data_IF_237933312841
#
_entry.id   IF_237933312841
#
_cell.length_a   1.000
_cell.length_b   1.000
_cell.length_c   1.000
_cell.angle_alpha   90.00
_cell.angle_beta   90.00
_cell.angle_gamma   90.00
#
_symmetry.space_group_name_H-M   'P 1'
#
loop_
_entity.id
_entity.type
_entity.pdbx_description
1 polymer ?
#
# COMPACT_ATOMS: atom_id res chain seq x y z
N UNK A 1 9.10 2.82 -14.13
CA UNK A 1 8.65 3.18 -13.19
C UNK A 1 9.35 2.63 -11.77
N UNK A 2 8.81 3.41 -10.81
CA UNK A 2 10.19 3.57 -9.56
C UNK A 2 9.95 2.54 -8.79
N UNK A 3 11.17 1.79 -8.46
CA UNK A 3 11.34 0.36 -7.65
C UNK A 3 10.46 0.56 -6.13
N UNK A 4 9.85 -0.98 -5.70
CA UNK A 4 9.40 -0.82 -4.40
C UNK A 4 10.99 -1.91 -4.29
N UNK A 5 11.98 -0.86 -3.51
CA UNK A 5 12.50 -1.15 -2.79
C UNK A 5 12.63 -2.20 -1.65
N UNK A 6 11.66 -1.81 -1.13
CA UNK A 6 11.00 -2.65 0.19
C UNK A 6 10.78 -4.16 -0.27
N UNK A 7 9.96 -3.85 -1.54
CA UNK A 7 9.93 -5.41 -1.45
C UNK A 7 10.75 -6.45 -2.00
N UNK A 8 11.81 -5.91 -2.92
CA UNK A 8 13.05 -6.30 -3.32
C UNK A 8 13.57 -6.65 -1.86
N UNK A 9 13.94 -5.96 -1.34
CA UNK A 9 14.90 -6.58 0.12
C UNK A 9 13.71 -7.83 0.54
N UNK A 10 12.47 -7.58 1.11
CA UNK A 10 11.88 -8.77 1.23
C UNK A 10 12.38 -10.06 0.22
N UNK A 11 12.16 -9.75 -0.71
CA UNK A 11 12.50 -11.08 -1.81
C UNK A 11 13.95 -11.66 -1.55
N UNK A 12 14.63 -10.50 -1.19
CA UNK A 12 16.54 -11.37 -0.72
C UNK A 12 16.90 -11.43 0.77
N UNK A 13 15.85 -11.98 1.56
CA UNK A 13 15.50 -11.74 2.83
C UNK A 13 15.94 -10.85 4.05
N UNK A 14 16.07 -9.74 3.40
CA UNK A 14 16.72 -8.74 4.01
C UNK A 14 16.02 -8.02 5.17
N UNK A 15 15.60 -7.32 6.09
CA UNK A 15 15.00 -6.24 7.06
C UNK A 15 14.80 -5.37 6.59
N UNK A 16 13.49 -4.70 6.77
CA UNK A 16 13.36 -3.22 6.90
C UNK A 16 12.53 -2.60 7.69
N UNK A 17 12.89 -1.40 8.15
CA UNK A 17 11.77 -0.77 9.27
C UNK A 17 11.24 -0.02 8.76
N UNK A 18 9.40 0.03 8.93
CA UNK A 18 8.58 0.53 8.91
C UNK A 18 7.88 1.52 10.26
N UNK A 19 7.12 2.68 9.57
CA UNK A 19 6.92 3.49 10.61
C UNK A 19 5.20 3.41 10.42
N UNK A 20 4.52 3.73 11.16
CA UNK A 20 3.19 3.83 11.38
C UNK A 20 2.59 5.10 11.26
N UNK A 21 1.35 5.63 10.61
CA UNK A 21 0.99 6.55 11.18
C UNK A 21 -0.41 6.47 10.87
N UNK A 22 -1.14 7.30 11.97
CA UNK A 22 -2.49 6.86 12.56
C UNK A 22 -3.25 8.70 12.91
N UNK A 23 -1.95 9.34 12.56
CA UNK A 23 -2.93 11.06 12.67
C UNK A 23 -3.00 11.69 11.26
N UNK A 24 -4.24 12.39 11.03
CA UNK A 24 -4.67 13.32 9.58
C UNK A 24 -3.51 14.33 9.54
N UNK A 25 -2.08 14.41 10.11
CA UNK A 25 -1.39 15.44 9.51
C UNK A 25 0.06 15.52 8.58
N UNK A 26 -0.08 15.60 7.37
CA UNK A 26 0.96 15.58 6.18
C UNK A 26 2.27 16.49 6.89
N UNK A 27 2.34 17.13 7.84
CA UNK A 27 3.63 17.84 7.98
C UNK A 27 4.43 16.23 9.36
N UNK A 28 3.09 15.88 9.73
CA UNK A 28 3.73 14.16 10.69
C UNK A 28 4.49 13.47 9.45
N UNK A 29 3.47 13.09 8.43
CA UNK A 29 4.09 12.19 7.26
C UNK A 29 5.02 12.85 6.71
N UNK A 30 5.70 13.87 6.45
CA UNK A 30 6.83 14.73 5.99
C UNK A 30 7.45 14.24 6.87
N UNK A 31 7.68 14.69 8.34
CA UNK A 31 8.63 14.45 8.97
C UNK A 31 9.27 13.03 9.26
N UNK A 32 8.24 12.22 9.29
CA UNK A 32 8.69 10.74 9.96
C UNK A 32 8.98 10.17 8.01
N UNK A 33 8.94 10.41 7.18
CA UNK A 33 9.63 10.19 5.71
C UNK A 33 10.94 10.78 5.89
N UNK A 34 11.20 11.79 6.27
CA UNK A 34 12.98 11.91 6.62
C UNK A 34 13.48 11.41 7.33
N UNK A 35 12.60 10.30 8.53
CA UNK A 35 13.58 10.25 9.61
C UNK A 35 13.75 8.65 9.51
N UNK A 36 14.00 8.26 8.08
CA UNK A 36 15.09 7.01 7.82
C UNK A 36 14.12 5.92 8.00
N UNK A 37 12.91 5.60 7.81
CA UNK A 37 11.84 4.46 7.75
C UNK A 37 12.33 3.96 6.03
N UNK A 38 12.13 3.00 5.97
CA UNK A 38 12.21 2.15 4.56
C UNK A 38 10.81 2.57 4.02
N UNK A 39 9.66 2.38 4.71
CA UNK A 39 8.69 2.18 4.81
C UNK A 39 7.64 2.98 5.80
N UNK A 40 6.31 3.91 4.91
CA UNK A 40 5.34 4.12 5.94
C UNK A 40 3.99 4.01 5.65
N UNK A 41 3.22 2.98 6.88
CA UNK A 41 2.30 3.05 6.62
C UNK A 41 0.80 4.04 7.49
N UNK A 42 -0.35 4.68 6.54
CA UNK A 42 -1.13 4.79 6.82
C UNK A 42 -2.07 4.59 7.00
N UNK A 43 -3.04 4.78 8.04
CA UNK A 43 -3.57 3.81 8.54
C UNK A 43 -5.41 3.96 8.37
N UNK A 44 -6.07 3.96 7.80
CA UNK A 44 -7.33 3.78 7.48
C UNK A 44 -7.91 3.20 8.18
N UNK A 45 -8.05 2.21 9.12
CA UNK A 45 -8.63 0.92 9.85
C UNK A 45 -8.75 1.53 10.93
N UNK A 46 -7.91 2.29 12.07
CA UNK A 46 -7.52 2.31 13.05
C UNK A 46 -7.31 4.07 13.66
N UNK A 47 -6.78 4.46 12.22
CA UNK A 47 -6.19 5.93 12.88
C UNK A 47 -7.15 6.83 12.24
N UNK A 48 -6.71 8.22 12.86
CA UNK A 48 -7.79 8.96 12.26
C UNK A 48 -7.92 9.85 11.07
N UNK A 49 -7.56 8.66 10.55
CA UNK A 49 -7.24 8.63 8.46
C UNK A 49 -8.66 8.44 7.76
N UNK A 50 -9.01 9.04 6.68
CA UNK A 50 -9.76 8.68 5.46
C UNK A 50 -9.16 8.23 4.48
N UNK A 51 -9.58 8.69 3.19
CA UNK A 51 -8.83 8.46 1.60
C UNK A 51 -8.40 10.13 1.73
N UNK A 52 -9.35 10.91 2.05
CA UNK A 52 -8.91 12.62 1.45
C UNK A 52 -7.12 12.79 2.12
N UNK A 53 -7.01 11.95 3.77
CA UNK A 53 -6.05 12.42 4.20
C UNK A 53 -4.79 11.95 3.74
N UNK A 54 -4.85 10.16 3.39
CA UNK A 54 -4.05 9.60 2.32
C UNK A 54 -3.53 10.12 1.26
N UNK A 55 -4.56 10.79 0.50
CA UNK A 55 -4.35 11.41 -0.77
C UNK A 55 -3.69 12.79 -0.87
N UNK A 56 -3.88 13.51 0.59
CA UNK A 56 -3.26 14.65 0.90
C UNK A 56 -1.47 14.15 1.50
N UNK A 57 -1.69 13.40 2.40
CA UNK A 57 -0.08 12.75 2.37
C UNK A 57 0.69 12.19 2.23
N UNK A 58 0.11 11.29 0.93
CA UNK A 58 1.21 10.72 -0.14
C UNK A 58 2.15 11.69 -1.13
N UNK A 59 1.86 12.76 -1.58
CA UNK A 59 2.49 13.86 -2.14
C UNK A 59 4.02 14.24 -1.05
N UNK A 60 3.72 14.06 0.05
CA UNK A 60 4.79 14.64 1.27
C UNK A 60 5.63 13.65 1.33
N UNK A 61 5.41 12.15 1.31
CA UNK A 61 5.89 11.14 1.44
C UNK A 61 6.96 11.17 0.09
N UNK A 62 6.38 10.89 -0.62
CA UNK A 62 6.90 11.06 -2.21
C UNK A 62 8.11 11.99 -2.70
N UNK A 63 7.76 12.75 -1.84
CA UNK A 63 9.09 13.87 -1.81
C UNK A 63 10.70 13.10 -0.84
N UNK A 64 10.67 11.76 -0.94
CA UNK A 64 11.71 10.62 -0.46
C UNK A 64 11.92 9.49 -1.13
N UNK A 65 12.55 8.72 -0.20
CA UNK A 65 12.71 7.55 -1.01
C UNK A 65 11.79 6.22 0.13
N UNK A 66 11.48 6.78 0.81
CA UNK A 66 9.95 5.79 2.13
C UNK A 66 9.31 5.50 0.71
N UNK A 67 8.71 3.94 0.96
CA UNK A 67 7.73 3.78 0.53
C UNK A 67 6.42 4.09 1.28
N UNK A 68 5.47 4.35 0.43
CA UNK A 68 3.72 4.88 0.80
C UNK A 68 3.25 3.41 0.99
N UNK A 69 2.53 3.28 2.08
CA UNK A 69 1.58 1.99 2.37
C UNK A 69 0.65 2.62 2.52
N UNK A 70 -0.26 1.68 2.79
CA UNK A 70 -1.82 1.96 3.48
C UNK A 70 -2.48 0.92 3.92
N UNK A 71 -2.79 0.88 5.10
CA UNK A 71 -3.49 0.05 5.65
C UNK A 71 -5.07 0.39 5.57
N UNK A 72 -5.82 -0.68 4.53
CA UNK A 72 -7.19 -0.66 4.42
C UNK A 72 -8.26 -0.37 5.26
N UNK A 73 -9.19 -0.08 5.37
CA UNK A 73 -10.00 -0.05 6.30
C UNK A 73 -11.02 -1.22 6.09
N UNK A 74 -10.85 -2.41 5.16
CA UNK A 74 -11.33 -3.68 4.74
C UNK A 74 -11.20 -4.14 3.65
N UNK A 75 -11.15 -5.47 3.39
CA UNK A 75 -10.79 -6.10 2.13
C UNK A 75 -11.62 -5.76 0.73
N UNK A 76 -11.88 -4.67 0.60
CA UNK A 76 -13.37 -4.02 -0.63
C UNK A 76 -12.52 -3.33 -1.76
N UNK A 77 -12.53 -4.13 -2.90
CA UNK A 77 -11.78 -3.81 -4.21
C UNK A 77 -12.00 -2.05 -4.35
N UNK A 78 -12.56 -1.64 -3.91
CA UNK A 78 -12.87 -0.37 -4.48
C UNK A 78 -12.14 0.79 -4.04
N UNK A 79 -12.06 0.51 -2.39
CA UNK A 79 -10.82 1.02 -1.34
C UNK A 79 -9.54 0.89 -1.54
N UNK A 80 -9.39 -0.19 -1.78
CA UNK A 80 -7.84 -0.99 -2.54
C UNK A 80 -7.48 0.17 -3.48
N UNK A 81 -8.20 -0.28 -4.37
CA UNK A 81 -7.93 0.40 -5.63
C UNK A 81 -7.93 1.86 -5.42
N UNK A 82 -8.75 2.76 -5.25
CA UNK A 82 -8.21 4.35 -4.85
C UNK A 82 -7.11 4.51 -4.10
N UNK A 83 -6.30 3.66 -3.04
CA UNK A 83 -5.09 3.67 -2.32
C UNK A 83 -3.99 3.62 -3.00
N UNK A 84 -4.15 2.59 -4.09
CA UNK A 84 -3.33 2.58 -4.90
C UNK A 84 -3.03 3.52 -6.29
N UNK A 85 -4.08 4.07 -6.69
CA UNK A 85 -4.32 5.59 -7.70
C UNK A 85 -3.72 6.71 -6.92
N UNK A 86 -4.18 6.77 -6.12
CA UNK A 86 -3.50 8.01 -5.19
C UNK A 86 -1.59 7.54 -4.88
N UNK A 87 -1.10 6.03 -5.29
CA UNK A 87 0.20 6.55 -5.17
C UNK A 87 0.50 5.71 -4.20
N UNK A 88 -0.09 4.75 -3.25
CA UNK A 88 0.11 3.86 -2.76
C UNK A 88 1.29 2.46 -3.52
N UNK A 89 2.08 2.13 -2.61
CA UNK A 89 3.07 1.34 -3.28
C UNK A 89 3.20 -0.34 -2.27
N UNK A 90 2.35 -0.44 -1.06
CA UNK A 90 1.28 -1.21 -0.46
C UNK A 90 0.65 -1.28 0.00
N UNK A 91 0.00 -2.38 0.14
CA UNK A 91 -1.77 -2.08 0.47
C UNK A 91 -1.49 -3.61 1.55
N UNK A 92 -1.75 -2.68 3.09
CA UNK A 92 -2.05 -3.65 4.27
C UNK A 92 -3.31 -4.31 4.32
N UNK A 93 -4.30 -5.62 4.05
CA UNK A 93 -5.30 -5.83 4.11
C UNK A 93 -5.70 -6.54 5.75
N UNK A 94 -6.49 -5.85 6.23
CA UNK A 94 -6.77 -6.59 8.15
C UNK A 94 -7.42 -7.80 7.85
N UNK A 95 -8.06 -8.53 8.49
CA UNK A 95 -9.23 -9.53 9.10
C UNK A 95 -8.79 -10.79 7.49
N UNK A 96 -7.73 -10.89 6.91
CA UNK A 96 -7.74 -11.76 6.28
C UNK A 96 -7.67 -13.24 6.60
N UNK A 97 -9.01 -14.40 6.56
CA UNK A 97 -8.68 -15.35 7.21
C UNK A 97 -8.71 -16.90 6.69
N UNK A 98 -8.94 -16.46 5.43
CA UNK A 98 -8.91 -17.85 4.27
C UNK A 98 -7.89 -17.29 2.94
N UNK A 99 -7.66 -18.36 1.89
CA UNK A 99 -7.19 -18.58 0.90
C UNK A 99 -7.99 -17.31 0.12
N UNK A 100 -9.47 -17.75 -0.28
CA UNK A 100 -10.19 -16.66 -1.30
C UNK A 100 -10.33 -15.39 -0.47
N UNK A 101 -10.32 -15.02 0.35
CA UNK A 101 -9.86 -13.25 1.07
C UNK A 101 -8.60 -13.04 0.53
N UNK A 102 -7.81 -13.65 0.86
CA UNK A 102 -6.25 -13.59 0.40
C UNK A 102 -6.26 -13.24 -1.03
N UNK A 103 -6.57 -14.13 -1.96
CA UNK A 103 -7.11 -13.77 -3.91
C UNK A 103 -7.68 -12.95 -3.98
N UNK A 104 -8.70 -12.68 -3.75
CA UNK A 104 -9.53 -11.19 -3.40
C UNK A 104 -8.61 -9.85 -3.20
N UNK A 105 -7.63 -9.86 -2.33
CA UNK A 105 -6.97 -8.87 -2.02
C UNK A 105 -5.83 -8.82 -3.26
N UNK A 106 -5.30 -9.85 -2.96
CA UNK A 106 -4.47 -9.77 -4.41
C UNK A 106 -5.35 -9.31 -5.67
N UNK A 107 -6.32 -10.06 -6.38
CA UNK A 107 -7.23 -9.23 -7.65
C UNK A 107 -7.08 -8.17 -7.54
N UNK A 108 -7.65 -7.44 -6.63
CA UNK A 108 -7.84 -5.77 -6.46
C UNK A 108 -6.80 -5.04 -6.55
N UNK A 109 -5.91 -5.48 -6.31
CA UNK A 109 -4.21 -4.65 -6.63
C UNK A 109 -3.33 -4.72 -7.62
N UNK A 110 -4.40 -5.96 -8.88
CA UNK A 110 -3.65 -6.36 -10.16
C UNK A 110 -4.21 -5.97 -11.19
N UNK A 111 -4.06 -5.83 -12.16
CA UNK A 111 -4.57 -5.49 -13.50
C UNK A 111 -4.41 -6.42 -14.52
N UNK A 112 -5.31 -6.44 -14.94
CA UNK A 112 -5.71 -7.83 -16.15
C UNK A 112 -4.38 -7.96 -16.53
N UNK A 113 -4.11 -9.24 -16.75
CA UNK A 113 -4.58 -10.67 -17.13
C UNK A 113 -4.59 -11.18 -15.48
N UNK A 114 -3.75 -10.92 -14.43
CA UNK A 114 -3.37 -11.06 -13.20
C UNK A 114 -4.28 -10.50 -12.28
N UNK A 115 -5.41 -9.48 -12.25
CA UNK A 115 -6.63 -9.02 -12.08
C UNK A 115 -7.53 -8.80 -12.00
N UNK A 116 -8.19 -7.79 -11.27
CA UNK A 116 -9.41 -7.27 -11.88
C UNK A 116 -9.38 -5.68 -11.26
N UNK A 117 -8.34 -5.16 -11.47
CA UNK A 117 -8.18 -3.87 -11.01
C UNK A 117 -8.61 -2.92 -12.21
N UNK A 118 -9.13 -1.87 -11.77
CA UNK A 118 -9.77 -0.87 -12.94
C UNK A 118 -8.54 0.02 -13.35
N UNK A 119 -8.27 0.32 -14.26
CA UNK A 119 -7.20 1.63 -14.86
C UNK A 119 -7.52 2.48 -14.96
N UNK A 120 -7.17 3.36 -13.96
CA UNK A 120 -7.17 4.66 -13.85
C UNK A 120 -6.21 5.47 -12.70
N UNK A 121 -4.89 5.39 -12.98
CA UNK A 121 -3.87 5.33 -12.31
C UNK A 121 -3.25 7.02 -12.02
N UNK A 122 -3.91 8.07 -11.87
CA UNK A 122 -3.59 9.31 -12.17
C UNK A 122 -2.38 9.71 -11.86
N UNK A 123 -2.41 9.79 -10.28
CA UNK A 123 -1.44 10.35 -9.22
C UNK A 123 -0.09 9.14 -9.32
N UNK A 124 -0.88 7.78 -8.93
CA UNK A 124 0.04 6.89 -9.08
C UNK A 124 1.31 6.96 -10.48
N UNK A 125 0.88 6.76 -11.38
CA UNK A 125 1.45 7.41 -12.61
C UNK A 125 2.71 8.24 -12.38
N UNK A 126 2.12 9.52 -11.92
CA UNK A 126 2.99 10.57 -12.24
C UNK A 126 4.18 10.47 -10.79
N UNK A 127 3.65 9.59 -10.12
CA UNK A 127 5.01 9.10 -8.45
C UNK A 127 6.02 8.39 -9.53
N UNK A 128 5.06 7.06 -9.88
CA UNK A 128 5.88 6.05 -10.24
C UNK A 128 6.54 6.49 -11.45
N UNK A 129 6.19 7.17 -12.42
CA UNK A 129 6.91 7.56 -13.39
C UNK A 129 6.52 6.78 -14.98
N UNK A 130 7.38 6.72 -15.99
CA UNK A 130 6.89 6.03 -17.38
C UNK A 130 7.10 4.49 -17.04
N UNK A 131 6.17 3.76 -17.46
CA UNK A 131 5.70 2.25 -17.59
C UNK A 131 4.99 1.55 -16.02
N UNK A 132 4.65 2.60 -15.05
CA UNK A 132 3.46 2.25 -14.46
C UNK A 132 2.90 1.05 -14.64
N UNK A 133 2.38 1.14 -15.77
CA UNK A 133 1.24 -0.06 -15.77
C UNK A 133 2.00 -1.32 -16.31
N UNK A 134 2.89 -1.50 -16.79
CA UNK A 134 3.60 -2.31 -17.55
C UNK A 134 4.37 -3.65 -16.15
N UNK A 135 4.61 -2.66 -14.65
CA UNK A 135 5.05 -3.46 -13.83
C UNK A 135 4.67 -2.86 -12.30
N UNK A 136 3.29 -2.45 -12.39
CA UNK A 136 2.70 -2.38 -11.20
C UNK A 136 2.49 -3.76 -10.59
N UNK A 137 1.94 -4.76 -11.41
CA UNK A 137 1.45 -5.99 -10.86
C UNK A 137 2.63 -6.10 -10.17
N UNK A 138 3.44 -6.56 -10.39
CA UNK A 138 5.05 -6.53 -10.18
C UNK A 138 5.75 -6.06 -8.71
N UNK A 139 5.47 -4.52 -8.81
CA UNK A 139 6.16 -3.68 -8.06
C UNK A 139 5.27 -3.36 -6.58
N UNK A 140 3.85 -3.68 -6.96
CA UNK A 140 3.20 -3.48 -5.80
C UNK A 140 3.20 -4.54 -4.58
N UNK A 141 3.10 -4.46 -3.26
CA UNK A 141 3.57 -5.29 -2.53
C UNK A 141 1.69 -5.27 -1.55
N UNK A 142 1.22 -6.32 -1.59
CA UNK A 142 0.54 -6.78 -0.75
C UNK A 142 0.23 -7.89 0.20
N UNK A 143 0.22 -7.26 1.59
CA UNK A 143 0.04 -7.64 2.65
C UNK A 143 -1.16 -7.85 3.66
N UNK A 144 -1.18 -9.41 3.75
CA UNK A 144 -2.74 -10.31 4.34
C UNK A 144 -2.45 -9.99 5.72
N UNK A 145 -2.94 -9.13 6.92
CA UNK A 145 -2.89 -9.43 8.52
C UNK A 145 -3.41 -10.89 8.67
N UNK A 146 -3.00 -11.96 9.46
CA UNK A 146 -3.52 -12.55 10.14
C UNK A 146 -3.55 -13.03 11.36
N UNK A 147 -4.75 -11.88 11.78
CA UNK A 147 -5.12 -11.84 13.45
C UNK A 147 -6.34 -11.95 13.87
N UNK A 148 -6.89 -13.32 13.08
CA UNK A 148 -8.18 -13.98 14.33
C UNK A 148 -7.80 -15.66 14.23
N UNK A 149 -8.28 -16.41 15.19
CA UNK A 149 -8.04 -17.58 15.37
C UNK A 149 -8.09 -18.58 13.74
N UNK A 150 -9.22 -18.41 13.46
CA UNK A 150 -9.74 -18.82 11.67
C UNK A 150 -8.87 -18.68 10.53
N UNK A 151 -7.83 -17.51 10.61
CA UNK A 151 -6.73 -16.97 9.77
C UNK A 151 -5.68 -17.67 10.40
N UNK A 152 -5.68 -18.36 11.23
CA UNK A 152 -4.45 -19.15 12.10
C UNK A 152 -4.26 -20.39 11.59
N UNK A 153 -6.02 -21.16 11.90
CA UNK A 153 -6.37 -22.28 11.30
C UNK A 153 -6.03 -22.50 10.05
N UNK A 154 -6.02 -21.71 9.20
CA UNK A 154 -6.43 -22.03 7.68
C UNK A 154 -4.70 -21.15 7.01
#
# INVERSE_FOLDING_TARGET
MRPNHVKRAWKEGKQTIGGWISCDSVYVAEMMARAGFDWLCMDMQHGLLDYNDVRAMLPAISTTDTMPFVRVPWNEPHIIMKALDAGAYGVIVPLVNNREEAEKAVWSCRYPPDGGRSFGPIRAGMYAGRGYVNHSNDEIAVIAMIETAEALDN
#
